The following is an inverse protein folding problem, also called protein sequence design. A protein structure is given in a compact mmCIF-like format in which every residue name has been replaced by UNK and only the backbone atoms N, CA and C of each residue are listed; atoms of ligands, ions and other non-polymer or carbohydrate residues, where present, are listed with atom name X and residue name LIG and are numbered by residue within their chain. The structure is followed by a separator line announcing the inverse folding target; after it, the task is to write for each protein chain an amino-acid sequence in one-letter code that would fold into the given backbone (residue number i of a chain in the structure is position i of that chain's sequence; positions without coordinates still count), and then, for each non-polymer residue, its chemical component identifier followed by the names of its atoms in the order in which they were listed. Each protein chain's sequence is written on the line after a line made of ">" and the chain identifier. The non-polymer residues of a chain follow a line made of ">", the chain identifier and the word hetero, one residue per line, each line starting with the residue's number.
data_IF_629333894068
#
_entry.id   IF_629333894068
#
_cell.length_a   1.000
_cell.length_b   1.000
_cell.length_c   1.000
_cell.angle_alpha   90.00
_cell.angle_beta   90.00
_cell.angle_gamma   90.00
#
_symmetry.space_group_name_H-M   'P 1'
#
loop_
_entity.id
_entity.type
_entity.pdbx_description
1 polymer ?
#
# COMPACT_ATOMS: atom_id res chain seq x y z
N UNK A 1 -12.82 -35.93 -20.04
CA UNK A 1 -13.48 -35.98 -18.61
C UNK A 1 -12.11 -37.47 -18.34
N UNK A 2 -10.72 -37.18 -18.40
CA UNK A 2 -9.76 -38.22 -17.86
C UNK A 2 -8.96 -37.40 -16.72
N UNK A 3 -9.25 -36.36 -16.48
CA UNK A 3 -8.06 -35.18 -15.78
C UNK A 3 -8.85 -35.15 -14.30
N UNK A 4 -10.13 -35.87 -14.21
CA UNK A 4 -10.84 -35.67 -12.81
C UNK A 4 -10.60 -37.10 -11.96
N UNK A 5 -9.97 -37.97 -12.20
CA UNK A 5 -9.61 -38.89 -11.18
C UNK A 5 -8.27 -38.82 -10.65
N UNK A 6 -7.28 -37.57 -10.68
CA UNK A 6 -5.99 -37.77 -10.25
C UNK A 6 -6.14 -37.40 -8.91
N UNK A 7 -6.99 -36.39 -8.47
CA UNK A 7 -7.25 -35.48 -7.68
C UNK A 7 -7.70 -36.07 -5.88
N UNK A 8 -8.41 -37.69 -6.21
CA UNK A 8 -9.06 -38.11 -4.99
C UNK A 8 -8.22 -39.02 -4.05
N UNK A 9 -7.21 -39.79 -4.96
CA UNK A 9 -6.29 -40.45 -4.63
C UNK A 9 -5.61 -39.66 -3.04
N UNK A 10 -5.37 -38.35 -3.05
CA UNK A 10 -4.58 -37.82 -1.89
C UNK A 10 -5.61 -37.88 -0.66
N UNK A 11 -6.57 -37.84 -0.75
CA UNK A 11 -7.57 -38.40 0.46
C UNK A 11 -7.89 -39.10 1.17
N UNK A 12 -7.59 -40.15 0.32
CA UNK A 12 -7.72 -41.76 0.70
C UNK A 12 -6.47 -42.25 2.03
N UNK A 13 -5.49 -41.60 1.63
CA UNK A 13 -4.40 -41.94 2.44
C UNK A 13 -4.29 -41.73 3.80
N UNK A 14 -5.49 -40.13 3.79
CA UNK A 14 -5.56 -40.01 5.25
C UNK A 14 -6.36 -40.31 6.30
N UNK A 15 -7.20 -40.87 5.11
CA UNK A 15 -8.13 -41.71 5.98
C UNK A 15 -7.50 -43.08 7.28
N UNK A 16 -6.35 -43.87 6.32
CA UNK A 16 -6.00 -44.75 7.04
C UNK A 16 -5.06 -44.65 8.20
N UNK A 17 -4.71 -43.24 8.31
CA UNK A 17 -3.71 -42.78 9.36
C UNK A 17 -4.07 -41.82 10.76
N UNK A 18 -5.22 -41.68 10.76
CA UNK A 18 -5.92 -41.37 11.80
C UNK A 18 -5.66 -42.11 12.39
N UNK A 19 -6.24 -43.22 12.71
CA UNK A 19 -6.29 -44.13 13.98
C UNK A 19 -5.14 -44.05 14.61
N UNK A 20 -4.09 -44.10 14.24
CA UNK A 20 -2.56 -44.05 14.42
C UNK A 20 -2.22 -43.04 15.22
N UNK A 21 -2.55 -41.57 15.03
CA UNK A 21 -1.93 -40.77 16.02
C UNK A 21 -2.07 -40.48 17.17
N UNK A 22 -1.15 -41.21 17.93
CA UNK A 22 -0.75 -40.74 19.57
C UNK A 22 -1.30 -39.48 20.00
N UNK A 23 -1.95 -39.14 21.00
CA UNK A 23 -2.34 -38.24 22.00
C UNK A 23 -0.94 -37.00 21.76
N UNK A 24 0.15 -37.61 22.08
CA UNK A 24 1.88 -37.56 21.98
C UNK A 24 1.64 -36.56 20.50
N UNK A 25 1.40 -37.15 19.34
CA UNK A 25 1.48 -36.76 17.72
C UNK A 25 0.55 -35.42 17.72
N UNK A 26 -0.75 -35.79 18.53
CA UNK A 26 -1.63 -34.65 18.32
C UNK A 26 -1.43 -33.47 19.01
N UNK A 27 -0.68 -33.52 20.29
CA UNK A 27 -0.46 -32.22 21.07
C UNK A 27 0.78 -31.28 20.09
N UNK A 28 1.64 -32.24 19.56
CA UNK A 28 2.88 -31.93 18.30
C UNK A 28 2.10 -31.34 17.57
N UNK A 29 1.60 -31.87 16.99
CA UNK A 29 0.66 -31.34 15.43
C UNK A 29 -0.07 -29.99 16.28
N UNK A 30 -0.53 -29.77 17.19
CA UNK A 30 -1.43 -28.84 17.34
C UNK A 30 -0.26 -27.32 18.16
N UNK A 31 0.38 -27.81 19.29
CA UNK A 31 1.94 -26.86 19.05
C UNK A 31 2.52 -26.41 17.69
N UNK A 32 3.18 -26.76 16.93
CA UNK A 32 3.40 -26.81 15.63
C UNK A 32 2.22 -25.76 14.67
N UNK A 33 1.02 -26.08 14.89
CA UNK A 33 0.25 -25.46 13.76
C UNK A 33 0.09 -23.89 14.81
N UNK A 34 -0.07 -24.13 15.99
CA UNK A 34 -0.26 -22.49 16.48
C UNK A 34 1.53 -22.00 16.71
N UNK A 35 2.49 -22.61 16.40
CA UNK A 35 3.85 -21.63 16.21
C UNK A 35 3.67 -21.16 14.50
N UNK A 36 3.31 -22.08 13.77
CA UNK A 36 3.09 -21.47 12.48
C UNK A 36 1.83 -20.62 11.88
N UNK A 37 0.97 -20.77 13.16
CA UNK A 37 0.16 -19.66 13.06
C UNK A 37 0.94 -18.28 13.65
N UNK A 38 1.19 -18.24 14.66
CA UNK A 38 1.93 -17.14 15.27
C UNK A 38 2.93 -16.57 14.25
N UNK A 39 3.71 -17.30 13.81
CA UNK A 39 4.52 -17.07 12.84
C UNK A 39 4.19 -15.98 11.46
N UNK A 40 3.36 -16.97 10.97
CA UNK A 40 1.89 -16.16 10.31
C UNK A 40 1.57 -14.65 10.19
N UNK A 41 1.14 -14.30 11.32
CA UNK A 41 0.53 -13.10 12.09
C UNK A 41 2.02 -12.45 12.30
N UNK A 42 2.74 -12.45 12.34
CA UNK A 42 3.83 -11.55 13.01
C UNK A 42 4.48 -11.00 11.28
N UNK A 43 4.48 -12.06 10.40
CA UNK A 43 4.76 -11.98 9.03
C UNK A 43 3.99 -10.97 8.76
N UNK A 44 2.40 -11.48 8.57
CA UNK A 44 1.31 -10.47 8.17
C UNK A 44 1.58 -8.60 9.12
N UNK A 45 1.69 -8.91 10.25
CA UNK A 45 2.01 -7.17 10.79
C UNK A 45 3.30 -7.16 9.92
N UNK A 46 4.21 -7.40 9.81
CA UNK A 46 5.19 -6.39 9.60
C UNK A 46 4.89 -5.92 7.72
N UNK A 47 4.44 -7.73 7.03
CA UNK A 47 3.56 -6.83 5.88
C UNK A 47 3.15 -5.74 5.64
N UNK A 48 1.56 -5.35 7.27
CA UNK A 48 1.13 -4.75 6.70
C UNK A 48 1.79 -3.08 6.96
N UNK A 49 2.88 -3.02 7.86
CA UNK A 49 3.99 -2.23 8.50
C UNK A 49 4.95 -1.40 7.21
N UNK A 50 5.43 -2.49 6.56
CA UNK A 50 5.92 -2.41 4.99
C UNK A 50 5.23 -1.53 4.10
N UNK A 51 4.00 -1.85 4.05
CA UNK A 51 2.46 -1.16 2.84
C UNK A 51 2.22 -0.27 3.71
N UNK A 52 2.21 0.12 4.63
CA UNK A 52 1.77 1.60 5.36
C UNK A 52 2.68 2.64 5.21
N UNK A 53 3.72 2.45 5.47
CA UNK A 53 5.08 3.22 5.64
C UNK A 53 5.19 3.43 3.97
N UNK A 54 5.10 2.18 3.20
CA UNK A 54 5.35 2.56 1.68
C UNK A 54 4.30 3.67 1.14
N UNK A 55 3.35 3.36 1.84
CA UNK A 55 2.49 4.31 0.87
C UNK A 55 2.29 5.33 1.81
N UNK A 56 2.63 5.98 3.09
CA UNK A 56 3.07 7.18 3.30
C UNK A 56 4.12 7.92 2.74
N UNK A 57 4.99 7.43 2.12
CA UNK A 57 6.19 7.96 1.22
C UNK A 57 5.79 8.11 0.25
N UNK A 58 4.77 7.37 -0.39
CA UNK A 58 4.73 8.14 -1.68
C UNK A 58 3.35 9.14 -1.59
N UNK A 59 2.48 9.34 -0.31
CA UNK A 59 1.52 10.48 -0.43
C UNK A 59 2.71 11.39 0.04
N UNK A 60 3.40 11.94 0.56
CA UNK A 60 4.40 12.62 0.78
C UNK A 60 5.00 13.14 -0.03
N UNK A 61 5.70 12.22 -1.12
CA UNK A 61 6.37 12.54 -2.08
C UNK A 61 5.54 13.34 -3.13
N UNK A 62 4.53 13.03 -2.97
CA UNK A 62 3.04 13.58 -4.09
C UNK A 62 2.93 15.21 -3.75
N UNK A 63 2.84 15.28 -2.03
CA UNK A 63 2.34 16.17 -1.69
C UNK A 63 3.75 17.35 -1.87
N UNK A 64 4.99 16.57 -1.75
CA UNK A 64 6.03 17.64 -1.55
C UNK A 64 6.03 18.02 -3.70
N UNK A 65 5.84 17.16 -3.85
CA UNK A 65 5.97 17.59 -5.68
C UNK A 65 4.47 18.53 -5.61
N UNK A 66 3.87 18.45 -5.03
CA UNK A 66 2.28 19.51 -5.72
C UNK A 66 2.60 21.14 -5.10
N UNK A 67 3.22 20.27 -3.81
CA UNK A 67 4.10 21.92 -2.83
C UNK A 67 4.99 22.86 -3.71
N UNK A 68 6.16 22.25 -4.69
CA UNK A 68 7.22 22.66 -5.09
C UNK A 68 6.41 23.05 -6.26
N UNK A 69 5.28 22.86 -7.22
CA UNK A 69 4.81 23.36 -8.30
C UNK A 69 3.82 24.45 -7.98
N UNK A 70 3.27 24.48 -6.85
CA UNK A 70 2.91 25.81 -6.45
C UNK A 70 3.62 26.89 -5.97
N UNK A 71 4.90 26.57 -5.25
CA UNK A 71 5.71 27.95 -5.08
C UNK A 71 6.34 28.37 -6.38
N UNK A 72 6.18 27.22 -7.17
CA UNK A 72 7.02 27.84 -8.87
C UNK A 72 5.72 28.81 -9.21
N UNK A 73 4.37 28.22 -9.39
CA UNK A 73 3.56 29.04 -10.17
C UNK A 73 3.04 30.27 -9.20
N UNK A 74 3.02 30.54 -8.07
CA UNK A 74 3.22 31.29 -7.35
C UNK A 74 4.65 32.79 -7.74
N UNK A 75 6.02 32.35 -8.15
CA UNK A 75 6.77 33.10 -8.36
C UNK A 75 6.65 33.64 -9.68
N UNK A 76 6.27 32.49 -10.44
CA UNK A 76 5.95 33.18 -11.76
C UNK A 76 4.49 34.06 -11.83
N UNK A 77 3.63 33.71 -11.36
CA UNK A 77 2.51 34.82 -10.79
C UNK A 77 2.85 36.37 -10.39
N UNK A 78 3.92 36.10 -9.15
CA UNK A 78 4.51 37.47 -8.59
C UNK A 78 5.43 38.16 -9.52
N UNK A 79 6.00 37.53 -10.75
CA UNK A 79 7.30 37.85 -11.69
C UNK A 79 5.80 38.70 -12.68
N UNK A 80 5.62 38.15 -13.30
CA UNK A 80 4.19 37.98 -14.42
C UNK A 80 3.28 39.15 -13.66
N UNK A 81 2.86 39.53 -12.66
CA UNK A 81 2.40 40.00 -12.25
C UNK A 81 3.06 42.07 -11.56
N UNK A 82 4.32 41.68 -11.29
CA UNK A 82 5.11 43.08 -11.78
C UNK A 82 5.47 43.60 -12.78
N UNK A 83 5.57 42.34 -13.53
CA UNK A 83 5.87 43.41 -14.91
C UNK A 83 4.26 43.36 -15.85
N UNK A 84 3.26 43.64 -14.99
CA UNK A 84 2.40 43.96 -15.31
C UNK A 84 1.47 42.88 -16.99
N UNK A 85 2.12 41.83 -16.48
CA UNK A 85 1.45 41.33 -17.75
C UNK A 85 -0.09 40.96 -17.39
N UNK A 86 -0.76 41.20 -18.50
CA UNK A 86 -2.34 40.97 -18.54
C UNK A 86 -2.45 39.51 -18.17
N UNK A 87 -3.80 39.55 -16.81
CA UNK A 87 -3.86 37.98 -16.58
C UNK A 87 -3.54 37.45 -15.41
N UNK A 88 -2.02 37.98 -15.26
CA UNK A 88 -1.36 37.63 -14.46
C UNK A 88 -2.01 37.95 -12.83
N UNK A 89 -1.70 36.74 -11.82
CA UNK A 89 -2.51 37.34 -10.42
C UNK A 89 -1.52 37.77 -9.72
N UNK A 90 -1.26 38.48 -8.98
CA UNK A 90 -0.48 39.00 -7.40
C UNK A 90 -0.97 37.83 -6.40
N UNK A 91 0.62 37.28 -5.94
CA UNK A 91 0.16 36.39 -4.76
C UNK A 91 -0.44 37.10 -3.36
N UNK A 92 0.29 37.99 -3.65
CA UNK A 92 0.34 39.25 -2.28
C UNK A 92 -0.81 39.52 -2.06
N UNK A 93 -1.57 40.12 -3.11
CA UNK A 93 -2.84 41.05 -2.74
C UNK A 93 -3.73 40.25 -3.48
N UNK A 94 -3.48 39.12 -3.68
CA UNK A 94 -4.82 38.55 -5.03
C UNK A 94 -5.41 39.27 -5.87
N UNK A 95 -4.79 39.86 -6.63
CA UNK A 95 -5.50 41.03 -7.43
C UNK A 95 -4.98 40.73 -8.99
N UNK A 96 -5.71 40.80 -9.82
CA UNK A 96 -5.78 40.21 -11.50
C UNK A 96 -5.46 41.61 -11.97
N UNK A 97 -3.67 41.57 -12.83
CA UNK A 97 -3.74 42.22 -13.48
C UNK A 97 -4.47 42.39 -14.95
N UNK A 98 -5.09 43.71 -14.93
CA UNK A 98 -6.05 43.64 -16.43
C UNK A 98 -5.83 43.53 -17.68
N UNK A 99 -6.54 42.73 -18.37
CA UNK A 99 -6.43 43.18 -19.80
C UNK A 99 -6.17 44.33 -20.24
N UNK A 100 -5.31 44.45 -21.86
CA UNK A 100 -5.52 45.84 -22.21
C UNK A 100 -6.52 45.27 -23.14
N UNK A 101 -7.06 46.55 -23.12
CA UNK A 101 -8.36 46.69 -24.03
C UNK A 101 -8.14 46.59 -25.59
#
# INVERSE_FOLDING_TARGET
>A
MRIRMLTIAAASVLALGAAACTQAEQQKAEANAEAAGDKAADVAAQTGEVVESGAMKAAQAVEEGAGKVADKLEDKQAQAAAEGRPGAVDPATDTRVPAKN
#
